data_IF_686969284451
#
_entry.id   IF_686969284451
#
_cell.length_a   1.000
_cell.length_b   1.000
_cell.length_c   1.000
_cell.angle_alpha   90.00
_cell.angle_beta   90.00
_cell.angle_gamma   90.00
#
_symmetry.space_group_name_H-M   'P 1'
#
loop_
_entity.id
_entity.type
_entity.pdbx_description
1 polymer ?
#
# COMPACT_ATOMS: atom_id res chain seq x y z
N UNK A 1 -11.69 27.49 40.12
CA UNK A 1 -11.85 26.61 38.28
C UNK A 1 -11.47 27.28 37.13
N UNK A 2 -10.28 26.73 36.78
CA UNK A 2 -10.14 27.33 35.71
C UNK A 2 -10.00 25.92 34.50
N UNK A 3 -10.97 26.72 33.54
CA UNK A 3 -11.43 25.67 32.67
C UNK A 3 -10.17 25.62 31.83
N UNK A 4 -10.18 24.80 31.54
CA UNK A 4 -8.73 23.81 30.38
C UNK A 4 -9.55 24.40 29.09
N UNK A 5 -9.55 25.48 28.27
CA UNK A 5 -10.04 25.64 26.94
C UNK A 5 -9.23 24.72 26.14
N UNK A 6 -9.63 23.70 25.86
CA UNK A 6 -8.94 23.15 24.77
C UNK A 6 -8.90 23.70 23.50
N UNK A 7 -8.16 24.22 23.15
CA UNK A 7 -8.20 24.59 21.57
C UNK A 7 -8.14 23.67 21.07
N UNK A 8 -9.69 23.76 20.29
CA UNK A 8 -10.25 22.96 19.36
C UNK A 8 -9.34 23.52 18.14
N UNK A 9 -8.09 22.98 17.41
CA UNK A 9 -7.59 23.28 16.11
C UNK A 9 -8.39 23.73 15.47
N UNK A 10 -8.75 24.74 14.43
CA UNK A 10 -9.87 24.47 13.32
C UNK A 10 -9.60 23.46 12.34
N UNK A 11 -11.00 23.39 11.83
CA UNK A 11 -11.08 22.03 10.96
C UNK A 11 -9.87 22.03 9.55
N UNK A 12 -9.86 23.46 9.25
CA UNK A 12 -9.01 24.25 8.29
C UNK A 12 -7.92 24.12 8.01
N UNK A 13 -7.00 23.77 9.69
CA UNK A 13 -6.01 23.59 10.00
C UNK A 13 -5.38 22.54 9.71
N UNK A 14 -6.28 21.63 9.68
CA UNK A 14 -5.86 19.80 9.70
C UNK A 14 -6.36 19.26 8.23
N UNK A 15 -6.50 20.73 7.28
CA UNK A 15 -7.30 19.91 5.96
C UNK A 15 -6.04 19.59 4.42
N UNK A 16 -4.82 19.66 5.15
CA UNK A 16 -3.79 19.13 4.35
C UNK A 16 -2.57 18.71 5.00
N UNK A 17 -1.82 17.50 4.63
CA UNK A 17 -0.61 17.60 5.41
C UNK A 17 -0.47 16.15 5.72
N UNK A 18 0.67 15.42 6.61
CA UNK A 18 0.88 14.29 6.85
C UNK A 18 0.20 13.39 8.21
N UNK A 19 -0.42 12.16 7.62
CA UNK A 19 -0.80 11.16 8.81
C UNK A 19 -0.15 10.53 9.17
N UNK A 20 0.29 10.08 10.08
CA UNK A 20 0.93 8.88 10.75
C UNK A 20 0.19 8.12 11.74
N UNK A 21 0.00 6.83 11.37
CA UNK A 21 -0.18 5.91 12.35
C UNK A 21 1.04 5.18 13.40
N UNK A 22 0.92 5.46 14.45
CA UNK A 22 1.75 5.24 15.01
C UNK A 22 1.53 3.71 16.70
N UNK A 23 2.62 3.27 16.34
CA UNK A 23 2.27 2.12 17.68
C UNK A 23 2.82 2.70 19.64
N UNK A 24 1.73 3.00 20.34
CA UNK A 24 2.90 3.53 21.11
C UNK A 24 2.57 2.30 22.42
N UNK A 25 3.18 1.60 22.67
CA UNK A 25 3.05 0.35 23.66
C UNK A 25 2.16 -0.64 23.21
N UNK A 26 2.20 -1.43 22.05
CA UNK A 26 0.91 -1.74 21.79
C UNK A 26 -0.47 -0.96 21.17
N UNK A 27 -0.99 0.38 21.73
CA UNK A 27 -1.96 1.11 21.49
C UNK A 27 -1.67 1.87 19.87
N UNK A 28 -2.98 1.99 19.24
CA UNK A 28 -3.20 2.57 17.96
C UNK A 28 -2.90 4.26 17.98
N UNK A 29 -2.23 5.34 17.89
CA UNK A 29 -2.54 6.91 17.94
C UNK A 29 -2.35 6.91 16.87
N UNK A 30 -2.81 7.96 16.43
CA UNK A 30 -3.30 8.35 14.72
C UNK A 30 -2.63 10.33 15.12
N UNK A 31 -1.44 10.43 14.69
CA UNK A 31 -0.38 11.68 15.02
C UNK A 31 -0.60 12.48 13.82
N UNK A 32 -0.58 13.75 13.48
CA UNK A 32 -0.54 14.29 12.14
C UNK A 32 0.51 16.09 12.11
N UNK A 33 0.90 16.05 10.85
CA UNK A 33 1.92 16.88 10.64
C UNK A 33 1.44 17.85 9.23
N UNK A 34 0.97 18.85 9.54
CA UNK A 34 0.18 20.11 8.65
C UNK A 34 1.27 20.64 8.16
N UNK A 35 1.06 20.66 6.85
CA UNK A 35 1.96 21.15 5.74
C UNK A 35 1.26 22.66 5.67
N UNK A 36 -0.10 23.14 5.98
CA UNK A 36 -0.32 24.67 5.86
C UNK A 36 0.01 25.17 7.21
N UNK A 37 0.52 24.81 8.56
CA UNK A 37 1.39 25.35 9.27
C UNK A 37 2.26 25.15 10.03
N UNK A 38 3.01 23.55 9.36
CA UNK A 38 4.27 23.55 9.69
C UNK A 38 3.84 22.63 11.20
N UNK A 39 3.11 22.32 12.04
CA UNK A 39 2.87 22.42 13.20
C UNK A 39 2.26 20.97 13.43
N UNK A 40 2.26 19.97 14.40
CA UNK A 40 2.45 18.78 15.14
C UNK A 40 1.34 18.90 15.43
N UNK A 41 0.15 17.51 15.74
CA UNK A 41 -0.59 17.21 16.17
C UNK A 41 -0.58 16.29 16.73
N UNK A 42 -0.78 15.66 17.95
CA UNK A 42 -0.18 14.41 18.55
C UNK A 42 -1.81 14.11 19.48
N UNK A 43 -2.19 12.50 18.76
CA UNK A 43 -3.24 11.85 19.18
C UNK A 43 -4.58 12.25 18.90
N UNK A 44 -4.53 12.60 17.80
CA UNK A 44 -6.11 12.95 17.44
C UNK A 44 -7.23 12.18 17.76
N UNK A 45 -6.92 10.94 17.84
CA UNK A 45 -8.05 10.11 18.04
C UNK A 45 -8.27 10.25 19.58
N UNK A 46 -7.49 10.49 20.40
CA UNK A 46 -8.19 10.94 21.58
C UNK A 46 -9.25 12.11 21.91
N UNK A 47 -9.80 12.87 20.82
CA UNK A 47 -10.91 13.69 20.65
C UNK A 47 -11.78 13.00 19.83
N UNK A 48 -11.86 11.73 19.32
CA UNK A 48 -12.83 11.14 18.22
C UNK A 48 -13.69 10.76 18.65
N UNK A 49 -14.06 10.01 20.16
CA UNK A 49 -15.36 9.53 20.65
C UNK A 49 -14.82 7.88 20.39
N UNK A 50 -13.62 7.41 19.46
CA UNK A 50 -13.90 5.96 18.93
C UNK A 50 -13.08 5.28 20.29
N UNK A 51 -13.73 4.28 20.23
CA UNK A 51 -13.00 3.11 21.14
C UNK A 51 -11.51 3.01 21.19
N UNK A 52 -10.73 2.65 22.08
CA UNK A 52 -9.42 2.54 22.09
C UNK A 52 -8.86 1.05 20.99
N UNK A 53 -8.29 2.00 20.51
CA UNK A 53 -7.71 0.30 19.08
C UNK A 53 -6.39 -0.14 19.41
N UNK A 54 -5.58 -1.17 19.20
CA UNK A 54 -4.48 -2.07 19.79
C UNK A 54 -4.06 -2.19 18.01
N UNK A 55 -2.71 -2.50 18.41
CA UNK A 55 -1.63 -3.18 17.16
C UNK A 55 -2.43 -2.29 16.41
N UNK A 56 -1.69 -1.65 15.06
CA UNK A 56 -1.87 -0.64 14.15
C UNK A 56 -0.99 -1.37 12.91
N UNK A 57 -2.23 -1.69 11.96
CA UNK A 57 -1.62 -1.87 10.85
C UNK A 57 -1.36 -1.45 9.44
N UNK A 58 -2.35 -0.16 9.38
CA UNK A 58 -2.33 0.84 7.94
C UNK A 58 -2.83 1.82 8.13
N UNK A 59 -2.31 2.61 7.61
CA UNK A 59 -3.65 4.40 7.29
C UNK A 59 -3.37 4.47 6.36
N UNK A 60 -4.93 4.77 5.31
CA UNK A 60 -5.51 4.50 4.04
C UNK A 60 -6.17 5.90 4.15
N UNK A 61 -5.96 7.38 2.94
CA UNK A 61 -6.69 7.97 2.52
C UNK A 61 -7.59 7.37 1.29
N UNK A 62 -8.47 7.38 1.29
CA UNK A 62 -9.07 6.34 0.05
C UNK A 62 -10.63 7.69 -0.45
N UNK A 63 -10.08 8.07 -0.90
CA UNK A 63 -11.28 9.18 -1.61
C UNK A 63 -12.40 8.58 -2.72
N UNK A 64 -11.83 8.24 -3.09
CA UNK A 64 -12.61 7.41 -4.24
C UNK A 64 -13.35 6.06 -3.70
N UNK A 65 -13.09 6.07 -2.55
CA UNK A 65 -13.94 4.58 -1.55
C UNK A 65 -15.58 4.27 -2.22
N UNK A 66 -16.12 5.55 -1.98
CA UNK A 66 -17.46 5.58 -2.38
C UNK A 66 -18.00 6.24 -0.42
N UNK A 67 -17.30 6.57 0.31
CA UNK A 67 -17.45 7.33 1.34
C UNK A 67 -16.81 8.42 1.58
N UNK A 68 -16.99 9.82 0.67
CA UNK A 68 -16.38 10.62 0.50
C UNK A 68 -16.61 11.47 1.73
N UNK A 69 -17.30 11.41 2.69
CA UNK A 69 -17.23 12.25 3.93
C UNK A 69 -16.56 11.47 5.30
N UNK A 70 -15.51 10.21 4.95
CA UNK A 70 -14.97 9.50 5.71
C UNK A 70 -14.43 8.92 4.90
N UNK A 71 -13.25 8.98 4.06
CA UNK A 71 -12.10 8.15 3.53
C UNK A 71 -10.82 8.16 4.19
N UNK A 72 -10.94 8.21 5.58
CA UNK A 72 -9.65 7.63 6.29
C UNK A 72 -9.97 5.78 6.81
N UNK A 73 -8.85 5.21 6.28
CA UNK A 73 -9.19 3.79 7.00
C UNK A 73 -8.03 3.74 8.03
N UNK A 74 -8.32 3.84 8.82
CA UNK A 74 -7.47 2.76 10.30
C UNK A 74 -7.57 0.84 10.22
N UNK A 75 -6.73 0.63 10.07
CA UNK A 75 -6.53 -0.72 10.28
C UNK A 75 -5.92 -1.22 10.94
N UNK A 76 -6.27 -1.91 12.40
CA UNK A 76 -5.82 -2.59 13.53
C UNK A 76 -5.70 -3.90 13.57
N UNK A 77 -5.57 -4.61 14.75
CA UNK A 77 -5.47 -5.85 15.53
C UNK A 77 -6.72 -6.03 15.56
N UNK A 78 -7.66 -4.76 16.01
CA UNK A 78 -9.30 -5.14 16.63
C UNK A 78 -10.08 -4.66 15.37
N UNK A 79 -10.02 -4.74 13.86
CA UNK A 79 -10.50 -4.49 12.99
C UNK A 79 -10.36 -3.37 12.30
N UNK A 80 -11.06 -2.61 11.53
CA UNK A 80 -10.65 -1.33 10.52
C UNK A 80 -11.89 -0.48 11.12
N UNK A 81 -11.45 0.86 11.04
CA UNK A 81 -12.58 1.80 11.02
C UNK A 81 -12.85 3.44 10.07
N UNK A 82 -13.14 3.95 9.79
CA UNK A 82 -12.84 4.99 9.00
C UNK A 82 -13.06 6.27 10.25
N UNK A 83 -12.51 7.01 9.31
CA UNK A 83 -12.74 8.74 10.02
C UNK A 83 -13.39 9.39 8.98
N UNK A 84 -14.20 10.77 9.90
CA UNK A 84 -14.26 11.69 9.29
C UNK A 84 -13.26 12.54 8.61
N UNK A 85 -13.33 13.42 6.96
CA UNK A 85 -12.24 13.65 5.89
C UNK A 85 -12.06 15.52 7.14
N UNK A 86 -13.29 15.81 7.59
CA UNK A 86 -13.35 17.21 8.20
C UNK A 86 -12.47 17.06 9.39
N UNK A 87 -12.85 16.87 10.54
CA UNK A 87 -13.48 16.93 12.04
C UNK A 87 -12.55 15.33 12.68
N UNK A 88 -12.14 14.60 11.94
CA UNK A 88 -11.70 13.06 12.55
C UNK A 88 -12.70 12.72 13.47
N UNK A 89 -13.64 13.23 13.22
CA UNK A 89 -14.84 12.71 14.55
C UNK A 89 -15.40 11.19 13.44
N UNK A 90 -15.25 10.06 14.89
CA UNK A 90 -16.04 9.19 14.50
C UNK A 90 -17.20 8.78 15.38
N UNK A 91 -17.89 7.85 14.52
CA UNK A 91 -19.34 7.23 15.07
C UNK A 91 -19.20 5.91 14.91
N UNK A 92 -20.07 5.17 15.49
CA UNK A 92 -20.32 3.84 15.40
C UNK A 92 -20.26 3.29 14.14
N UNK A 93 -21.11 3.70 13.33
CA UNK A 93 -21.62 3.09 11.53
C UNK A 93 -20.43 3.49 10.97
N UNK A 94 -18.96 3.90 11.33
CA UNK A 94 -17.58 4.01 10.88
C UNK A 94 -17.01 2.84 11.05
N UNK A 95 -17.31 1.82 12.12
CA UNK A 95 -16.72 0.83 12.19
C UNK A 95 -17.20 -0.31 11.04
N UNK A 96 -16.04 -1.14 10.40
CA UNK A 96 -16.00 -1.74 9.42
C UNK A 96 -17.00 -3.29 8.97
N UNK A 97 -17.27 -3.58 10.09
CA UNK A 97 -18.40 -4.36 10.43
C UNK A 97 -19.90 -4.19 9.70
N UNK A 98 -20.13 -2.90 9.84
CA UNK A 98 -21.43 -2.35 8.98
C UNK A 98 -20.83 -1.94 7.32
N UNK A 99 -19.77 -2.36 6.66
CA UNK A 99 -19.33 -2.62 5.43
C UNK A 99 -19.19 -3.80 4.76
N UNK A 100 -19.56 -4.94 5.83
CA UNK A 100 -19.62 -6.48 5.47
C UNK A 100 -20.86 -6.95 5.64
N UNK A 101 -21.24 -8.11 4.51
CA UNK A 101 -22.40 -8.68 4.49
C UNK A 101 -22.86 -9.12 5.52
N UNK A 102 -23.75 -9.57 6.41
CA UNK A 102 -23.96 -10.33 7.47
C UNK A 102 -23.68 -9.92 9.02
N UNK A 103 -22.82 -8.17 8.44
CA UNK A 103 -22.17 -7.96 9.66
C UNK A 103 -21.28 -8.86 10.57
N UNK A 104 -20.41 -9.68 9.52
CA UNK A 104 -19.24 -10.35 10.00
C UNK A 104 -17.83 -9.19 10.55
N UNK A 105 -17.62 -9.79 11.68
CA UNK A 105 -16.38 -8.81 12.05
C UNK A 105 -15.37 -9.22 11.54
N UNK A 106 -14.35 -8.15 10.36
CA UNK A 106 -13.23 -8.51 9.78
C UNK A 106 -12.14 -7.77 10.51
N UNK A 107 -10.77 -8.22 10.80
CA UNK A 107 -9.95 -7.83 10.58
C UNK A 107 -8.62 -7.24 9.37
N UNK A 108 -9.18 -6.38 8.41
CA UNK A 108 -8.32 -5.96 7.93
C UNK A 108 -7.05 -5.99 7.66
N UNK A 109 -6.34 -6.63 7.48
CA UNK A 109 -4.53 -6.22 6.87
C UNK A 109 -4.34 -5.61 6.30
N UNK A 110 -4.77 -5.77 4.74
CA UNK A 110 -4.60 -4.94 3.57
C UNK A 110 -6.28 -4.61 2.81
N UNK A 111 -6.20 -3.55 2.54
CA UNK A 111 -7.16 -2.81 1.52
C UNK A 111 -6.79 -2.30 0.51
N UNK A 112 -7.49 -2.34 -0.43
CA UNK A 112 -7.75 -1.16 -1.53
C UNK A 112 -8.83 -0.48 -2.37
N UNK A 113 -8.94 0.66 -2.20
CA UNK A 113 -10.29 1.26 -2.15
C UNK A 113 -10.18 2.42 -3.55
N UNK A 114 -9.30 2.25 -4.71
CA UNK A 114 -9.12 3.23 -5.17
C UNK A 114 -9.76 3.48 -6.85
N UNK A 115 -10.23 2.35 -7.13
CA UNK A 115 -11.53 2.46 -8.36
C UNK A 115 -12.90 2.52 -8.09
N UNK A 116 -13.57 3.07 -9.05
CA UNK A 116 -14.83 3.25 -9.30
C UNK A 116 -15.82 1.99 -9.15
N UNK A 117 -15.14 0.88 -9.06
CA UNK A 117 -16.02 -0.52 -9.25
C UNK A 117 -15.83 -1.30 -8.13
N UNK A 118 -14.57 -1.27 -7.84
CA UNK A 118 -14.31 -2.36 -6.61
C UNK A 118 -13.82 -2.08 -5.72
N UNK A 119 -13.65 -2.44 -4.33
CA UNK A 119 -12.97 -1.96 -3.17
C UNK A 119 -12.72 -3.52 -2.66
N UNK A 120 -11.65 -3.89 -2.40
CA UNK A 120 -11.49 -4.84 -1.80
C UNK A 120 -10.55 -5.23 -0.45
N UNK A 121 -10.42 -6.13 0.03
CA UNK A 121 -9.62 -6.19 1.31
C UNK A 121 -8.99 -7.57 1.18
N UNK A 122 -7.92 -7.87 2.46
CA UNK A 122 -7.85 -9.22 2.86
C UNK A 122 -7.41 -9.47 4.46
N UNK A 123 -8.60 -10.08 5.10
CA UNK A 123 -8.54 -10.43 5.98
C UNK A 123 -8.62 -11.84 6.66
N UNK A 124 -7.81 -11.97 7.48
CA UNK A 124 -7.09 -13.55 8.13
C UNK A 124 -7.09 -14.26 7.03
N UNK A 125 -6.34 -14.35 5.97
CA UNK A 125 -5.62 -14.85 4.92
C UNK A 125 -6.82 -15.30 3.82
N UNK A 126 -8.09 -14.31 3.75
CA UNK A 126 -9.02 -14.65 2.86
C UNK A 126 -9.43 -13.33 2.27
N UNK A 127 -9.84 -12.99 0.78
CA UNK A 127 -10.18 -11.87 -0.26
C UNK A 127 -12.02 -11.90 0.15
N UNK A 128 -12.07 -10.24 0.57
CA UNK A 128 -13.57 -9.89 0.40
C UNK A 128 -13.14 -8.73 -0.64
N UNK A 129 -14.68 -8.49 -1.28
CA UNK A 129 -14.70 -7.42 -2.46
C UNK A 129 -15.87 -6.67 -2.05
N UNK A 130 -15.78 -5.56 -2.46
CA UNK A 130 -17.36 -5.16 -2.35
C UNK A 130 -17.76 -4.08 -3.98
N UNK A 131 -18.95 -4.77 -4.54
CA UNK A 131 -18.75 -3.95 -6.04
C UNK A 131 -19.75 -2.61 -5.42
N UNK A 132 -19.27 -1.72 -6.53
CA UNK A 132 -19.95 -0.49 -6.49
C UNK A 132 -20.67 0.21 -7.88
N UNK A 133 -22.48 -0.37 -7.66
CA UNK A 133 -22.86 0.03 -8.53
C UNK A 133 -23.95 1.07 -8.36
N UNK A 134 -23.09 2.43 -8.55
CA UNK A 134 -24.02 3.56 -7.89
C UNK A 134 -24.04 3.43 -6.44
N UNK A 135 -24.37 2.65 -5.52
CA UNK A 135 -24.66 2.36 -3.97
C UNK A 135 -23.31 1.52 -3.77
N UNK A 136 -22.69 1.76 -3.03
CA UNK A 136 -21.70 1.22 -1.93
C UNK A 136 -22.54 -0.26 -1.96
N UNK A 137 -22.17 -1.79 -2.19
CA UNK A 137 -22.15 -3.08 -2.27
C UNK A 137 -21.56 -3.20 -0.57
N UNK A 138 -21.95 -4.10 -0.19
CA UNK A 138 -21.29 -4.84 1.39
C UNK A 138 -20.04 -5.37 0.98
N UNK A 139 -19.37 -5.71 1.65
CA UNK A 139 -18.21 -6.90 1.29
C UNK A 139 -18.53 -8.15 1.49
N UNK A 140 -17.98 -8.73 0.43
CA UNK A 140 -18.80 -10.64 0.50
C UNK A 140 -17.72 -10.80 0.15
N UNK A 141 -16.89 -12.70 1.24
CA UNK A 141 -16.33 -13.20 0.90
C UNK A 141 -15.78 -13.86 -0.57
N UNK A 142 -15.00 -14.00 -0.87
CA UNK A 142 -14.52 -14.48 -2.39
C UNK A 142 -13.94 -16.02 -2.42
N UNK A 143 -13.32 -16.84 -3.25
CA UNK A 143 -13.29 -17.88 -3.51
C UNK A 143 -12.22 -18.60 -1.87
N UNK A 144 -12.54 -19.55 -1.35
CA UNK A 144 -12.18 -20.06 -0.28
C UNK A 144 -11.00 -21.17 -0.41
N UNK A 145 -10.35 -21.28 -1.14
CA UNK A 145 -9.39 -22.11 -1.33
C UNK A 145 -8.01 -21.77 -1.36
N UNK A 146 -7.77 -20.69 -1.28
CA UNK A 146 -6.50 -20.26 -0.75
C UNK A 146 -5.96 -19.32 0.90
N UNK A 147 -5.09 -19.30 1.03
CA UNK A 147 -4.26 -18.85 2.37
C UNK A 147 -3.80 -17.47 2.20
N UNK A 148 -4.30 -16.51 2.08
CA UNK A 148 -3.33 -15.19 1.37
C UNK A 148 -2.62 -14.42 2.32
N UNK A 149 -1.45 -14.28 1.60
CA UNK A 149 -0.57 -13.37 2.23
C UNK A 149 -1.13 -11.55 2.55
N UNK A 150 -1.50 -11.03 3.70
CA UNK A 150 -2.21 -9.85 3.17
C UNK A 150 -1.45 -8.34 2.85
N UNK A 151 -1.37 -8.86 1.60
CA UNK A 151 -0.88 -7.53 0.04
C UNK A 151 -1.65 -7.93 -1.22
N UNK A 152 -2.05 -6.95 -1.65
CA UNK A 152 -3.02 -6.75 -2.79
C UNK A 152 -1.94 -5.69 -4.07
N UNK A 153 -1.90 -7.18 -4.95
CA UNK A 153 -1.57 -6.02 -6.03
C UNK A 153 -2.86 -5.36 -6.65
N UNK A 154 -2.33 -4.33 -7.44
CA UNK A 154 -3.12 -3.46 -8.36
C UNK A 154 -2.83 -3.33 -9.26
N UNK A 155 -3.21 -2.34 -10.54
CA UNK A 155 -2.86 -1.38 -11.40
C UNK A 155 -3.58 0.07 -10.59
N UNK A 156 -2.72 1.09 -10.36
CA UNK A 156 -2.49 2.18 -9.58
C UNK A 156 -2.88 2.85 -10.82
N UNK A 157 -2.72 2.70 -12.41
CA UNK A 157 -3.27 3.88 -13.09
C UNK A 157 -4.44 3.66 -13.54
N UNK A 158 -4.98 2.47 -13.32
CA UNK A 158 -6.48 2.32 -14.26
C UNK A 158 -7.36 3.37 -13.82
N UNK A 159 -8.45 4.08 -14.33
CA UNK A 159 -9.57 4.75 -14.50
C UNK A 159 -10.32 4.05 -13.46
N UNK A 160 -11.42 3.89 -14.11
CA UNK A 160 -12.78 3.67 -13.43
C UNK A 160 -12.51 2.08 -13.64
N UNK A 161 -11.88 0.74 -14.11
CA UNK A 161 -12.02 -0.15 -14.05
C UNK A 161 -10.91 -1.23 -13.68
N UNK A 162 -10.25 -1.12 -12.67
CA UNK A 162 -9.23 -2.19 -12.65
C UNK A 162 -9.88 -3.07 -11.83
N UNK A 163 -9.71 -4.42 -12.68
CA UNK A 163 -10.65 -6.03 -12.71
C UNK A 163 -10.09 -6.83 -12.21
N UNK A 164 -8.56 -6.74 -12.09
CA UNK A 164 -8.17 -7.70 -11.64
C UNK A 164 -6.82 -7.47 -10.54
N UNK A 165 -6.85 -8.37 -9.74
CA UNK A 165 -5.63 -8.17 -8.66
C UNK A 165 -4.61 -9.29 -8.40
N UNK A 166 -3.75 -8.96 -7.69
CA UNK A 166 -2.60 -10.07 -7.55
C UNK A 166 -2.45 -10.45 -6.46
N UNK A 167 -2.21 -11.74 -5.64
CA UNK A 167 -2.40 -12.27 -4.83
C UNK A 167 -1.63 -12.99 -4.86
N UNK A 168 -0.93 -13.57 -3.28
CA UNK A 168 -0.30 -14.28 -3.16
C UNK A 168 -0.65 -16.04 -1.76
N UNK A 169 -0.53 -17.07 -2.37
CA UNK A 169 -1.54 -18.18 -1.79
C UNK A 169 -0.14 -18.20 -0.80
N UNK A 170 -0.18 -18.02 0.40
CA UNK A 170 1.10 -18.60 1.24
C UNK A 170 1.24 -20.08 1.49
N UNK A 171 0.34 -20.57 1.34
CA UNK A 171 0.21 -22.29 1.66
C UNK A 171 0.89 -23.16 -0.10
N UNK A 172 0.06 -22.33 -0.80
CA UNK A 172 0.58 -23.33 -2.23
C UNK A 172 2.00 -22.46 -2.52
N UNK A 173 2.63 -21.25 -2.18
CA UNK A 173 3.63 -20.65 -2.48
C UNK A 173 3.77 -19.93 -3.71
N UNK A 174 2.61 -19.84 -4.65
CA UNK A 174 2.50 -19.12 -5.84
C UNK A 174 1.53 -17.95 -6.24
N UNK A 175 2.04 -17.06 -7.09
CA UNK A 175 1.02 -15.99 -7.41
C UNK A 175 -0.57 -16.42 -7.68
N UNK A 176 -1.34 -15.79 -6.80
CA UNK A 176 -3.06 -16.04 -7.65
C UNK A 176 -3.12 -14.27 -8.13
N UNK A 177 -4.35 -14.63 -9.20
CA UNK A 177 -5.28 -13.29 -8.86
C UNK A 177 -6.55 -13.55 -9.15
N UNK A 178 -6.93 -12.29 -8.85
CA UNK A 178 -8.90 -12.38 -8.42
C UNK A 178 -9.48 -11.48 -9.66
N UNK A 179 -10.63 -11.46 -9.97
CA UNK A 179 -11.26 -10.44 -11.27
C UNK A 179 -12.62 -10.30 -10.28
N UNK A 180 -13.33 -9.94 -9.24
CA UNK A 180 -14.96 -9.65 -8.97
C UNK A 180 -15.70 -9.62 -9.98
N UNK A 181 -15.35 -8.60 -11.12
CA UNK A 181 -16.07 -8.37 -11.73
C UNK A 181 -16.07 -9.89 -13.40
N UNK A 182 -15.79 -10.88 -13.19
CA UNK A 182 -15.43 -11.97 -14.21
C UNK A 182 -16.70 -12.88 -14.68
N UNK A 183 -18.21 -12.59 -13.42
CA UNK A 183 -19.13 -13.05 -13.69
C UNK A 183 -20.03 -12.11 -14.66
N UNK A 184 -19.66 -11.02 -14.09
CA UNK A 184 -20.09 -9.78 -15.40
C UNK A 184 -20.13 -10.28 -16.90
N UNK A 185 -18.58 -10.61 -16.94
CA UNK A 185 -18.78 -10.89 -18.31
C UNK A 185 -18.43 -12.55 -19.00
N UNK A 186 -19.50 -13.36 -18.22
CA UNK A 186 -20.13 -14.30 -18.46
C UNK A 186 -18.90 -15.56 -18.39
N UNK A 187 -17.82 -15.57 -17.73
CA UNK A 187 -17.12 -16.23 -16.63
C UNK A 187 -17.01 -16.81 -15.81
N UNK A 188 -16.74 -18.24 -15.51
CA UNK A 188 -16.96 -18.62 -13.95
C UNK A 188 -16.99 -18.17 -13.05
N UNK A 189 -17.80 -18.43 -11.86
CA UNK A 189 -18.20 -17.61 -10.90
C UNK A 189 -16.81 -17.96 -9.51
N UNK A 190 -15.87 -18.71 -10.11
CA UNK A 190 -14.31 -18.88 -9.31
C UNK A 190 -14.21 -17.18 -9.45
N UNK A 191 -13.05 -16.66 -8.13
CA UNK A 191 -13.04 -15.31 -7.80
C UNK A 191 -11.57 -15.16 -7.58
N UNK A 192 -10.78 -16.71 -7.73
CA UNK A 192 -9.86 -17.04 -7.66
C UNK A 192 -9.12 -17.87 -8.57
N UNK A 193 -8.05 -17.00 -9.50
CA UNK A 193 -7.72 -17.87 -10.23
C UNK A 193 -5.89 -17.99 -10.23
N UNK A 194 -5.36 -19.27 -10.57
CA UNK A 194 -3.72 -19.17 -10.56
C UNK A 194 -3.29 -18.34 -11.87
N UNK A 195 -1.76 -17.81 -11.70
CA UNK A 195 -1.80 -16.42 -13.10
C UNK A 195 -2.01 -17.51 -13.67
N UNK A 196 -1.45 -19.18 -14.31
CA UNK A 196 -1.38 -19.56 -15.05
C UNK A 196 -3.05 -19.45 -15.76
N UNK A 197 -4.23 -20.19 -14.79
CA UNK A 197 -5.36 -20.29 -15.07
C UNK A 197 -5.56 -18.88 -16.03
N UNK A 198 -5.22 -17.80 -15.32
CA UNK A 198 -5.39 -16.20 -15.68
C UNK A 198 -5.05 -16.25 -17.19
N UNK A 199 -3.61 -16.97 -17.61
CA UNK A 199 -3.36 -16.22 -18.90
C UNK A 199 -4.06 -17.51 -19.88
N UNK A 200 -4.42 -18.09 -19.57
CA UNK A 200 -5.17 -19.32 -20.40
C UNK A 200 -6.53 -18.19 -20.88
N UNK A 201 -7.30 -18.14 -19.88
CA UNK A 201 -8.66 -16.83 -20.06
C UNK A 201 -8.25 -15.75 -20.98
N UNK A 202 -6.94 -15.02 -20.61
CA UNK A 202 -6.83 -13.90 -21.35
C UNK A 202 -5.73 -14.51 -22.51
N UNK A 203 -6.05 -15.31 -23.56
CA UNK A 203 -5.65 -15.95 -24.39
C UNK A 203 -6.00 -14.86 -25.55
N UNK A 204 -5.13 -14.13 -26.70
CA UNK A 204 -5.13 -13.12 -27.50
C UNK A 204 -5.23 -11.56 -26.97
N UNK A 205 -5.20 -11.16 -25.34
CA UNK A 205 -5.33 -10.33 -24.43
C UNK A 205 -3.99 -9.82 -23.11
N UNK A 206 -3.10 -10.93 -23.83
CA UNK A 206 -2.11 -10.90 -22.73
C UNK A 206 -1.41 -9.19 -23.30
N UNK A 207 -0.86 -8.96 -21.96
CA UNK A 207 0.08 -7.43 -22.07
C UNK A 207 1.67 -8.18 -22.72
N UNK A 208 2.09 -6.85 -22.84
CA UNK A 208 3.76 -7.79 -23.66
C UNK A 208 4.46 -7.82 -22.35
N UNK A 209 5.08 -9.62 -22.68
CA UNK A 209 5.91 -9.94 -21.71
C UNK A 209 7.45 -9.35 -21.75
N UNK A 210 7.69 -8.68 -21.00
CA UNK A 210 9.27 -7.63 -20.83
C UNK A 210 9.95 -8.82 -20.52
N UNK A 211 9.77 -10.21 -19.99
CA UNK A 211 10.45 -11.03 -19.01
C UNK A 211 10.00 -12.40 -19.65
N UNK A 212 10.83 -13.07 -20.71
CA UNK A 212 10.17 -14.45 -21.05
C UNK A 212 10.97 -15.17 -19.61
N UNK A 213 10.59 -16.74 -20.67
CA UNK A 213 11.77 -18.24 -19.79
C UNK A 213 11.45 -18.24 -18.41
N UNK A 214 12.13 -19.13 -17.58
CA UNK A 214 11.58 -20.04 -16.53
C UNK A 214 11.61 -19.21 -15.13
N UNK A 215 11.92 -17.90 -15.10
CA UNK A 215 11.39 -17.45 -13.98
C UNK A 215 9.99 -17.07 -13.39
N UNK A 216 9.41 -16.91 -14.77
CA UNK A 216 7.76 -16.97 -14.90
C UNK A 216 6.85 -18.05 -15.33
N UNK A 217 7.77 -19.59 -15.95
CA UNK A 217 6.47 -20.05 -16.30
C UNK A 217 5.72 -21.00 -15.64
N UNK A 218 5.69 -20.74 -13.91
CA UNK A 218 5.12 -21.38 -13.08
C UNK A 218 4.65 -20.33 -11.84
N UNK A 219 4.74 -19.23 -12.46
CA UNK A 219 4.60 -17.94 -11.37
C UNK A 219 4.96 -18.37 -10.03
N UNK A 220 6.43 -18.35 -9.37
CA UNK A 220 7.24 -18.99 -8.70
C UNK A 220 6.23 -19.49 -7.82
N UNK A 221 6.34 -21.35 -7.52
CA UNK A 221 6.10 -21.87 -6.58
C UNK A 221 7.06 -22.56 -5.37
N UNK A 222 6.62 -22.69 -4.52
CA UNK A 222 7.68 -22.92 -3.24
C UNK A 222 8.74 -21.72 -2.96
N UNK A 223 8.00 -20.15 -3.39
CA UNK A 223 8.79 -19.27 -2.04
C UNK A 223 7.90 -18.97 -1.09
N UNK A 224 8.63 -18.72 -0.34
CA UNK A 224 8.25 -17.13 0.52
C UNK A 224 7.99 -16.09 0.30
N UNK A 225 6.82 -15.46 0.77
CA UNK A 225 6.52 -13.96 0.30
C UNK A 225 6.87 -13.08 1.15
N UNK A 226 7.68 -11.87 0.82
CA UNK A 226 8.31 -10.91 1.67
C UNK A 226 7.61 -10.17 1.48
N UNK A 227 7.40 -9.10 0.45
CA UNK A 227 6.86 -7.31 0.34
C UNK A 227 6.03 -7.73 -1.11
N UNK A 228 4.92 -6.80 -0.87
CA UNK A 228 4.59 -6.55 -2.57
C UNK A 228 4.28 -4.80 -2.39
N UNK A 229 4.22 -4.13 -3.33
CA UNK A 229 3.79 -2.70 -3.46
C UNK A 229 3.82 -2.88 -5.56
N UNK A 230 2.20 -1.87 -5.27
CA UNK A 230 2.43 -1.04 -6.04
C UNK A 230 2.64 -0.01 -6.66
N UNK A 231 3.36 0.12 -7.90
CA UNK A 231 3.70 1.39 -8.84
C UNK A 231 3.33 2.28 -9.54
N UNK A 232 3.05 3.16 -9.99
CA UNK A 232 3.08 3.77 -11.68
C UNK A 232 4.39 3.83 -12.44
N UNK A 233 5.26 3.03 -11.88
CA UNK A 233 6.56 2.95 -12.84
C UNK A 233 5.72 2.24 -13.89
N UNK A 234 5.70 2.28 -15.22
CA UNK A 234 5.60 2.15 -16.31
C UNK A 234 6.93 1.80 -17.30
N UNK A 235 7.69 0.77 -17.62
CA UNK A 235 8.36 0.83 -18.43
C UNK A 235 8.53 0.00 -19.97
N UNK A 236 6.76 -0.35 -20.20
CA UNK A 236 6.32 -0.78 -21.50
C UNK A 236 5.84 0.37 -22.03
N UNK A 237 5.23 1.53 -20.96
CA UNK A 237 3.86 2.91 -21.65
C UNK A 237 2.88 1.95 -21.99
N UNK A 238 2.35 1.09 -21.24
CA UNK A 238 1.07 0.44 -21.18
C UNK A 238 -0.25 1.03 -21.07
N UNK A 239 0.04 1.88 -19.91
CA UNK A 239 -0.63 2.07 -18.68
C UNK A 239 -1.24 1.17 -17.70
N UNK A 240 -0.30 0.13 -17.67
CA UNK A 240 0.00 -0.78 -16.47
C UNK A 240 -0.04 -0.46 -15.07
N UNK A 241 1.34 0.30 -14.91
CA UNK A 241 1.94 0.29 -13.54
C UNK A 241 2.71 -0.78 -13.51
N UNK A 242 3.39 -1.48 -12.59
CA UNK A 242 4.08 -2.36 -11.99
C UNK A 242 3.79 -2.74 -10.67
N UNK A 243 3.61 -4.30 -10.28
CA UNK A 243 3.43 -4.76 -9.10
C UNK A 243 4.69 -5.26 -9.19
N UNK A 244 5.66 -5.00 -7.96
CA UNK A 244 6.59 -5.54 -7.85
C UNK A 244 6.22 -6.08 -6.35
N UNK A 245 6.70 -7.61 -6.29
CA UNK A 245 6.55 -8.58 -5.21
C UNK A 245 8.11 -9.60 -4.77
N UNK A 246 8.73 -8.90 -3.27
CA UNK A 246 10.05 -9.70 -3.14
C UNK A 246 9.50 -11.00 -2.90
N UNK A 247 10.40 -12.12 -3.23
CA UNK A 247 9.87 -13.49 -3.12
C UNK A 247 11.05 -14.16 -2.20
N UNK A 248 11.68 -14.87 -1.66
CA UNK A 248 12.51 -15.85 -0.57
C UNK A 248 12.61 -17.12 -0.75
N UNK A 249 13.41 -17.73 -1.44
CA UNK A 249 13.86 -19.04 -1.62
C UNK A 249 15.38 -19.43 -0.86
N UNK A 250 15.06 -20.28 0.36
CA UNK A 250 15.60 -20.17 1.19
C UNK A 250 16.99 -18.87 1.52
N UNK A 251 17.82 -18.83 1.27
CA UNK A 251 18.90 -17.89 1.39
C UNK A 251 19.08 -16.84 0.46
N UNK A 252 18.35 -17.03 -0.58
CA UNK A 252 17.96 -16.11 -2.26
C UNK A 252 16.66 -15.26 -1.84
N UNK A 253 16.98 -14.10 -2.54
CA UNK A 253 15.88 -13.33 -2.52
C UNK A 253 15.82 -12.85 -4.30
N UNK A 254 14.64 -12.70 -4.40
CA UNK A 254 14.38 -12.57 -6.17
C UNK A 254 13.10 -11.39 -5.81
N UNK A 255 13.07 -10.81 -7.09
CA UNK A 255 12.19 -9.58 -7.32
C UNK A 255 11.60 -10.21 -8.62
N UNK A 256 9.95 -9.61 -8.46
CA UNK A 256 8.89 -10.44 -9.94
C UNK A 256 8.35 -8.69 -10.06
N UNK A 257 8.23 -8.54 -10.89
CA UNK A 257 7.51 -7.09 -11.63
C UNK A 257 6.21 -7.83 -12.65
N UNK A 258 4.89 -7.78 -12.07
CA UNK A 258 3.81 -8.09 -12.67
C UNK A 258 2.91 -7.12 -13.04
N UNK A 259 2.87 -6.65 -14.36
CA UNK A 259 1.53 -5.76 -14.54
C UNK A 259 0.48 -5.90 -15.03
N UNK A 260 -0.69 -5.67 -14.26
CA UNK A 260 -2.32 -5.52 -14.50
C UNK A 260 -2.76 -5.01 -14.98
N UNK A 261 -3.92 -5.69 -16.40
CA UNK A 261 -4.53 -4.68 -17.49
C UNK A 261 -5.92 -4.29 -16.73
N UNK A 262 -6.09 -3.12 -17.50
CA UNK A 262 -7.19 -2.17 -17.34
C UNK A 262 -8.33 -2.63 -18.14
N UNK A 263 -9.19 -2.70 -18.13
CA UNK A 263 -10.42 -3.06 -19.35
C UNK A 263 -10.50 -2.14 -20.58
N UNK A 264 -10.12 -0.46 -20.49
CA UNK A 264 -10.51 0.61 -20.98
C UNK A 264 -9.21 0.46 -21.86
N UNK A 265 -8.33 0.33 -21.01
CA UNK A 265 -6.52 0.65 -21.85
C UNK A 265 -6.21 -0.72 -22.51
N UNK A 266 -6.14 -1.93 -21.93
CA UNK A 266 -5.70 -2.91 -22.65
C UNK A 266 -6.83 -3.22 -23.34
N UNK A 267 -7.85 -3.43 -23.04
CA UNK A 267 -9.11 -4.08 -24.06
C UNK A 267 -9.35 -5.41 -22.96
N UNK A 268 -8.70 -5.30 -22.15
CA UNK A 268 -9.08 -6.65 -21.46
C UNK A 268 -9.00 -6.26 -19.93
N UNK A 269 -10.02 -6.83 -19.30
CA UNK A 269 -9.91 -6.92 -18.02
C UNK A 269 -8.55 -7.59 -16.64
N UNK A 270 -8.28 -8.80 -17.62
CA UNK A 270 -7.46 -9.58 -17.00
C UNK A 270 -6.06 -10.05 -17.89
N UNK A 271 -5.83 -8.56 -18.65
CA UNK A 271 -4.71 -8.92 -19.16
C UNK A 271 -3.09 -8.63 -17.99
N UNK A 272 -2.23 -9.84 -18.39
CA UNK A 272 -1.02 -9.70 -17.08
C UNK A 272 0.31 -9.79 -18.01
N UNK A 273 1.17 -8.76 -17.18
CA UNK A 273 2.29 -8.50 -18.05
C UNK A 273 3.78 -9.27 -17.27
N UNK A 274 4.32 -9.92 -17.64
CA UNK A 274 6.07 -10.20 -16.74
C UNK A 274 6.35 -8.87 -17.13
N UNK A 275 6.76 -7.88 -16.45
CA UNK A 275 7.44 -7.14 -16.26
C UNK A 275 8.69 -6.84 -15.92
N UNK A 276 9.21 -7.48 -14.95
CA UNK A 276 10.48 -7.32 -14.12
C UNK A 276 11.07 -8.81 -13.81
N UNK A 277 11.86 -8.82 -13.94
CA UNK A 277 12.69 -10.26 -12.85
C UNK A 277 14.26 -10.00 -12.55
N UNK A 278 14.68 -10.26 -11.39
CA UNK A 278 16.05 -9.77 -10.75
C UNK A 278 16.12 -11.20 -9.68
N UNK A 279 17.69 -11.13 -9.73
CA UNK A 279 18.43 -11.56 -8.07
C UNK A 279 18.52 -10.55 -7.16
N UNK A 280 18.20 -10.38 -6.04
CA UNK A 280 18.30 -9.40 -5.00
C UNK A 280 19.41 -10.43 -4.47
N UNK A 281 20.19 -11.58 -4.52
CA UNK A 281 21.00 -12.10 -3.06
C UNK A 281 22.30 -12.06 -3.28
N UNK A 282 22.66 -11.04 -4.37
CA UNK A 282 23.95 -9.87 -4.31
C UNK A 282 23.80 -8.43 -3.51
N UNK A 283 22.72 -8.45 -3.42
CA UNK A 283 22.18 -6.85 -2.64
C UNK A 283 22.52 -7.11 -1.08
N UNK A 284 23.34 -6.00 -0.73
CA UNK A 284 23.77 -6.03 0.59
C UNK A 284 23.18 -5.81 2.01
N UNK A 285 23.30 -7.37 2.76
CA UNK A 285 22.28 -7.60 4.34
C UNK A 285 20.69 -7.72 3.50
N UNK A 286 20.32 -7.87 2.23
CA UNK A 286 19.09 -7.72 2.11
C UNK A 286 18.34 -8.84 2.93
N UNK A 287 18.82 -9.90 3.40
CA UNK A 287 18.62 -11.07 4.29
C UNK A 287 18.04 -10.30 5.58
N UNK A 288 18.69 -9.06 5.95
CA UNK A 288 17.86 -8.46 7.23
C UNK A 288 17.00 -7.07 7.04
N UNK A 289 16.34 -7.01 5.64
CA UNK A 289 15.73 -5.54 5.28
C UNK A 289 14.31 -5.89 5.84
N UNK A 290 14.14 -4.70 6.53
CA UNK A 290 12.59 -4.19 7.92
C UNK A 290 11.93 -4.21 6.69
N UNK A 291 11.96 -3.15 6.16
CA UNK A 291 11.06 -2.36 5.31
C UNK A 291 11.53 -1.82 3.67
N UNK A 292 10.95 -1.79 3.12
CA UNK A 292 10.91 -1.69 1.21
C UNK A 292 10.28 -0.46 0.96
N UNK A 293 10.49 0.17 -0.27
CA UNK A 293 9.89 0.99 -1.26
C UNK A 293 9.96 0.95 -2.57
N UNK A 294 9.10 1.39 -3.39
CA UNK A 294 10.05 0.97 -4.89
C UNK A 294 8.96 2.57 -5.44
N UNK A 295 10.21 2.91 -6.31
CA UNK A 295 9.95 4.30 -7.40
C UNK A 295 9.15 4.36 -8.20
N UNK A 296 7.82 4.87 -8.01
CA UNK A 296 6.83 5.14 -9.34
C UNK A 296 7.75 6.26 -10.81
N UNK A 297 8.74 6.80 -10.12
CA UNK A 297 9.53 7.55 -11.31
C UNK A 297 10.42 6.89 -11.95
N UNK A 298 10.92 6.14 -11.37
CA UNK A 298 12.46 5.30 -11.67
C UNK A 298 12.74 3.85 -11.55
N UNK A 299 13.24 3.18 -12.05
CA UNK A 299 13.09 1.71 -11.81
C UNK A 299 13.88 1.27 -10.58
N UNK A 300 13.71 2.18 -9.51
CA UNK A 300 14.47 2.12 -8.23
C UNK A 300 13.57 1.09 -7.19
N UNK A 301 14.46 0.67 -6.60
CA UNK A 301 14.03 -0.13 -5.43
C UNK A 301 14.99 0.33 -3.96
N UNK A 302 14.48 0.51 -2.90
CA UNK A 302 15.05 1.01 -1.76
C UNK A 302 14.69 -0.18 -0.76
N UNK A 303 15.27 -0.53 0.28
CA UNK A 303 15.25 -1.07 1.34
C UNK A 303 16.12 -0.58 2.66
N UNK A 304 15.29 -1.16 3.70
CA UNK A 304 16.14 -0.41 4.88
C UNK A 304 16.59 -2.04 6.07
N UNK A 305 17.85 -1.73 6.70
CA UNK A 305 18.14 -2.67 7.60
C UNK A 305 19.01 -1.18 8.54
N UNK A 306 18.11 -1.79 9.82
CA UNK A 306 18.40 -1.13 10.70
C UNK A 306 18.26 0.57 10.35
N UNK A 307 19.03 1.59 10.70
CA UNK A 307 19.32 2.86 10.40
C UNK A 307 19.72 2.96 9.12
N UNK A 308 19.49 2.31 8.27
CA UNK A 308 20.50 2.28 6.70
C UNK A 308 19.68 2.01 5.55
N UNK A 309 19.07 3.20 4.77
CA UNK A 309 18.88 2.83 3.79
C UNK A 309 19.78 2.38 2.36
N UNK A 310 19.40 1.42 1.33
CA UNK A 310 19.67 1.09 0.61
C UNK A 310 18.89 1.61 -0.82
N UNK A 311 19.94 1.86 -1.97
CA UNK A 311 19.16 1.93 -3.44
C UNK A 311 19.54 0.53 -4.06
N UNK A 312 18.46 0.15 -4.86
CA UNK A 312 19.30 -0.75 -6.30
C UNK A 312 18.55 -0.40 -7.33
N UNK A 313 19.38 -0.14 -8.24
CA UNK A 313 19.04 0.67 -10.00
C UNK A 313 18.67 -0.76 -10.61
N UNK A 314 17.10 -0.91 -11.01
CA UNK A 314 16.55 -2.07 -11.18
C UNK A 314 17.11 -2.66 -12.79
N UNK A 315 17.30 -1.59 -13.61
CA UNK A 315 17.77 -1.42 -14.93
C UNK A 315 19.33 -2.13 -14.79
N UNK A 316 20.47 -2.48 -13.70
CA UNK A 316 21.46 -2.73 -13.89
C UNK A 316 21.50 -4.47 -13.68
N UNK A 317 22.64 -5.08 -14.58
CA UNK A 317 23.05 -6.25 -14.12
C UNK A 317 24.37 -6.08 -14.19
N UNK A 318 24.66 -7.49 -12.85
CA UNK A 318 24.20 -7.70 -11.44
C UNK A 318 23.16 -6.54 -11.09
N UNK A 319 22.61 -6.81 -10.13
CA UNK A 319 22.14 -6.07 -9.29
C UNK A 319 22.80 -5.91 -7.94
N UNK A 320 23.22 -4.54 -7.62
CA UNK A 320 23.89 -4.07 -7.10
C UNK A 320 23.21 -2.60 -5.67
N UNK A 321 23.52 -3.25 -4.09
CA UNK A 321 23.26 -2.10 -3.39
C UNK A 321 23.61 -0.77 -3.08
N UNK A 322 23.53 0.42 -3.54
CA UNK A 322 23.71 1.65 -2.96
C UNK A 322 23.59 2.27 -1.68
N UNK A 323 24.56 2.46 -0.45
CA UNK A 323 23.77 3.30 0.57
C UNK A 323 23.57 4.97 0.26
N UNK A 324 22.24 5.02 0.32
CA UNK A 324 21.85 6.12 0.29
C UNK A 324 21.73 6.93 1.63
N UNK A 325 21.07 6.34 3.19
CA UNK A 325 21.48 6.86 4.27
C UNK A 325 21.55 6.71 5.55
N UNK A 326 21.96 6.67 6.18
CA UNK A 326 21.91 6.59 7.49
C UNK A 326 21.99 7.27 8.85
N UNK A 327 20.93 6.95 9.47
CA UNK A 327 20.40 7.15 10.63
C UNK A 327 20.98 6.81 12.09
N UNK A 328 21.84 7.41 12.37
CA UNK A 328 22.68 6.74 13.63
C UNK A 328 21.92 6.91 14.72
N UNK A 329 21.82 5.42 15.44
CA UNK A 329 21.26 5.49 16.65
C UNK A 329 19.51 4.80 16.47
N UNK A 330 18.93 5.23 15.14
CA UNK A 330 17.91 5.16 15.01
C UNK A 330 17.66 3.64 14.07
N UNK A 331 16.34 2.99 14.34
CA UNK A 331 15.96 1.79 13.37
C UNK A 331 15.05 2.60 12.59
N UNK A 332 15.26 2.14 11.60
CA UNK A 332 13.90 2.59 10.11
C UNK A 332 12.29 1.41 10.71
N UNK A 333 11.35 1.80 10.63
CA UNK A 333 10.08 1.66 11.32
C UNK A 333 9.32 1.41 9.80
N UNK A 334 8.97 2.57 8.66
CA UNK A 334 8.35 2.65 7.79
C UNK A 334 8.99 3.07 6.49
N UNK A 335 8.92 3.11 5.16
CA UNK A 335 9.23 3.40 4.53
C UNK A 335 8.56 3.68 3.11
N UNK A 336 8.16 4.53 2.71
CA UNK A 336 7.50 4.62 1.45
C UNK A 336 7.66 5.95 0.42
N UNK A 337 6.90 5.72 -0.95
CA UNK A 337 6.77 6.69 -1.85
C UNK A 337 5.63 7.32 -1.33
N UNK A 338 5.60 8.72 -1.68
CA UNK A 338 3.76 9.22 -1.41
C UNK A 338 3.25 9.57 -3.07
N UNK A 339 2.22 8.94 -3.15
CA UNK A 339 1.38 8.53 -4.23
C UNK A 339 0.03 9.21 -4.01
N UNK A 340 0.01 10.85 -5.58
CA UNK A 340 -1.26 11.43 -4.82
C UNK A 340 -2.04 10.84 -6.23
N UNK A 341 -3.68 10.50 -4.88
CA UNK A 341 -4.76 10.37 -5.58
C UNK A 341 -5.47 10.94 -6.63
N UNK A 342 -5.54 12.68 -5.93
CA UNK A 342 -6.57 13.51 -7.16
C UNK A 342 -5.50 14.37 -7.82
N UNK A 343 -4.48 14.03 -8.21
CA UNK A 343 -3.63 14.61 -9.31
C UNK A 343 -2.27 15.22 -8.61
N UNK A 344 -1.21 15.20 -9.33
CA UNK A 344 0.15 15.93 -9.11
C UNK A 344 0.07 16.95 -7.97
N UNK A 345 1.32 16.82 -7.15
CA UNK A 345 1.10 18.17 -6.32
C UNK A 345 3.16 17.98 -6.00
N UNK A 346 3.33 18.80 -5.37
CA UNK A 346 4.82 19.15 -5.01
C UNK A 346 5.43 18.19 -4.13
N UNK A 347 4.42 17.46 -3.36
CA UNK A 347 4.83 15.98 -2.89
C UNK A 347 4.43 14.82 -3.28
N UNK A 348 4.02 14.83 -4.38
CA UNK A 348 3.98 13.65 -5.32
C UNK A 348 5.54 12.97 -5.30
N UNK A 349 5.86 11.35 -5.16
CA UNK A 349 6.99 11.05 -5.28
C UNK A 349 7.87 11.30 -4.33
N UNK A 350 7.81 11.92 -2.93
CA UNK A 350 8.49 11.92 -1.74
C UNK A 350 8.93 10.57 -1.35
N UNK A 351 10.10 10.78 -0.71
CA UNK A 351 9.93 9.45 -0.10
C UNK A 351 9.93 9.65 1.54
N UNK A 352 9.31 8.97 2.25
CA UNK A 352 8.79 9.48 3.23
C UNK A 352 9.45 7.86 4.18
N UNK A 353 10.25 8.54 5.27
CA UNK A 353 10.74 7.23 5.86
C UNK A 353 10.35 7.89 7.51
N UNK A 354 9.43 6.84 8.43
CA UNK A 354 9.49 6.75 9.90
C UNK A 354 10.44 5.72 10.27
N UNK A 355 11.26 6.41 11.44
CA UNK A 355 12.40 5.93 12.11
C UNK A 355 12.41 5.88 14.14
N UNK A 356 12.83 5.09 14.66
CA UNK A 356 12.54 5.40 15.72
C UNK A 356 14.10 4.86 16.74
N UNK A 357 14.21 5.87 17.55
CA UNK A 357 14.88 5.80 18.85
C UNK A 357 14.37 5.77 20.43
N UNK A 358 14.71 5.09 21.14
CA UNK A 358 13.72 4.90 22.33
C UNK A 358 12.80 5.26 22.70
N UNK A 359 11.74 4.41 21.75
CA UNK A 359 10.41 5.11 21.78
C UNK A 359 9.94 6.21 21.45
N UNK A 360 10.50 6.86 20.60
CA UNK A 360 10.34 8.36 20.33
C UNK A 360 10.88 8.12 18.50
N UNK A 361 9.23 8.15 18.26
CA UNK A 361 9.57 8.08 16.56
C UNK A 361 9.56 9.82 15.76
N UNK A 362 10.33 9.64 14.55
CA UNK A 362 10.58 10.79 13.69
C UNK A 362 10.23 10.83 12.07
N UNK A 363 9.42 11.59 11.99
CA UNK A 363 9.62 11.66 10.54
C UNK A 363 10.39 12.37 9.86
N UNK A 364 10.73 11.56 8.45
CA UNK A 364 11.62 12.30 7.16
C UNK A 364 11.23 12.67 6.13
N UNK A 365 11.03 13.60 5.25
CA UNK A 365 10.26 13.70 3.72
C UNK A 365 11.64 14.09 2.88
N UNK A 366 11.67 13.31 2.05
CA UNK A 366 12.88 13.38 1.34
C UNK A 366 12.13 14.18 -0.19
N UNK A 367 12.82 15.04 -0.79
CA UNK A 367 12.05 15.36 -2.17
C UNK A 367 12.27 14.27 -2.61
N UNK A 368 11.50 13.46 -3.63
CA UNK A 368 10.98 12.64 -4.41
C UNK A 368 11.38 13.13 -5.99
N UNK A 369 11.68 14.32 -5.81
CA UNK A 369 11.80 15.31 -8.00
C UNK A 369 13.51 15.33 -7.81
N UNK A 370 14.28 14.39 -6.34
CA UNK A 370 15.63 15.13 -6.52
C UNK A 370 16.15 14.29 -7.36
N UNK A 371 17.43 15.02 -8.15
CA UNK A 371 17.69 14.18 -9.50
C UNK A 371 17.92 12.58 -9.56
N UNK A 372 17.70 11.74 -9.76
CA UNK A 372 18.16 10.34 -10.45
C UNK A 372 17.92 9.48 -8.81
N UNK A 373 17.22 10.09 -8.08
CA UNK A 373 16.38 8.97 -6.61
C UNK A 373 17.73 9.04 -6.05
N UNK A 374 19.01 10.09 -5.82
CA UNK A 374 19.86 10.05 -4.96
C UNK A 374 19.64 11.03 -3.99
N UNK A 375 19.27 9.99 -2.87
CA UNK A 375 18.63 11.16 -1.39
C UNK A 375 20.30 11.28 -0.84
N UNK A 376 20.82 10.67 -1.09
CA UNK A 376 22.10 10.72 -0.18
C UNK A 376 22.69 12.44 0.37
N UNK A 377 22.72 13.03 -0.52
CA UNK A 377 22.94 14.48 -0.84
C UNK A 377 21.43 15.58 -0.44
N UNK A 378 20.08 14.61 -0.28
CA UNK A 378 19.09 15.60 -0.20
C UNK A 378 19.10 15.95 1.47
N UNK A 379 18.76 16.88 1.87
CA UNK A 379 18.49 17.58 3.02
C UNK A 379 16.63 17.03 3.67
N UNK A 380 16.72 16.39 4.23
CA UNK A 380 14.97 15.67 4.83
C UNK A 380 14.05 17.34 5.74
N UNK A 381 13.11 17.28 4.95
CA UNK A 381 11.87 17.75 6.55
C UNK A 381 11.52 16.88 7.57
N UNK A 382 11.96 17.26 8.62
CA UNK A 382 12.36 16.22 9.99
C UNK A 382 11.01 16.85 10.58
N UNK A 383 10.59 16.20 11.41
CA UNK A 383 9.68 16.18 12.40
C UNK A 383 9.94 15.06 13.55
N UNK A 384 9.72 15.58 14.70
CA UNK A 384 10.13 14.32 15.99
C UNK A 384 9.04 14.07 16.88
N UNK A 385 9.31 13.15 17.83
CA UNK A 385 8.55 13.24 18.92
C UNK A 385 6.90 12.53 18.89
N UNK A 386 6.66 12.08 18.05
CA UNK A 386 6.08 10.68 17.57
C UNK A 386 6.04 9.31 18.59
N UNK A 387 5.07 8.24 18.20
CA UNK A 387 5.34 7.01 18.30
C UNK A 387 6.08 6.32 17.29
N UNK A 388 6.11 5.52 17.68
CA UNK A 388 7.01 3.97 16.53
C UNK A 388 6.26 4.36 15.58
N UNK A 389 6.73 4.85 14.58
CA UNK A 389 5.28 4.99 12.93
C UNK A 389 5.51 3.73 12.12
N UNK A 390 4.15 3.33 12.17
CA UNK A 390 3.87 2.03 11.57
C UNK A 390 3.54 2.21 10.23
N UNK A 391 3.18 3.15 9.54
CA UNK A 391 2.42 3.66 8.40
C UNK A 391 2.35 5.06 8.38
N UNK A 392 2.44 5.75 7.27
CA UNK A 392 2.04 7.51 6.78
C UNK A 392 1.19 7.41 5.90
N UNK A 393 -0.01 8.52 5.58
CA UNK A 393 -0.65 8.47 4.22
C UNK A 393 -0.52 10.05 4.43
N UNK A 394 -0.33 10.32 3.04
CA UNK A 394 -0.46 11.90 2.58
C UNK A 394 -2.30 12.68 2.59
N UNK A 395 -3.13 13.19 3.34
CA UNK A 395 -4.10 14.02 3.16
C UNK A 395 -3.80 14.96 2.07
N UNK A 396 -4.43 14.88 1.26
CA UNK A 396 -4.70 16.05 0.05
C UNK A 396 -5.62 16.69 0.55
N UNK A 397 -6.01 18.33 -0.30
CA UNK A 397 -6.43 19.13 0.19
C UNK A 397 -7.66 18.94 -1.09
N UNK A 398 -9.05 18.66 -0.29
CA UNK A 398 -9.96 18.61 -1.40
C UNK A 398 -10.45 19.98 -1.43
N UNK A 399 -10.62 20.79 -2.27
CA UNK A 399 -11.40 21.82 -2.87
C UNK A 399 -12.38 22.00 -2.66
#
# INVERSE_FOLDING_TARGET
LMCCKFNKVPPILRNEGWLLLCDVNGKTRLDMVSNITGQTYLDILKSTGMPELNHPYRILYTPNSGYSDSPFYLLTADGATRLNKNSFAWKEEYAFKYEVAKQTDLHPQSMICHNAMTNVCVSDGRMYYALKSGIQGLYTEANKQSVLVPYIGSNLVASAFASIYLLYDDVNKCFMSCCPLLPAFGLSNDTYHTMKEMEAIAVGFQGSDMVTGDAFSEYPTGMDFVYMENTYYDPGNADMGVTYTVLRDGQKYYLYGIQLGDMYKSGCPYAIGKAYYGDLSGCKDINKASCYAFSSLRNYMYYAVGGIVYRVNLSEKPLKAEKQLALNGETITMMKFNLYQNGASQHDYDLVVGSENNGVGTLRIYDGMVKEGDFATVKPTTYTGFGKIVDATYRERTN
#
